data_IF_539290896855
#
_entry.id   IF_539290896855
#
_cell.length_a   1.000
_cell.length_b   1.000
_cell.length_c   1.000
_cell.angle_alpha   90.00
_cell.angle_beta   90.00
_cell.angle_gamma   90.00
#
_symmetry.space_group_name_H-M   'P 1'
#
loop_
_entity.id
_entity.type
_entity.pdbx_description
1 polymer ?
#
# COMPACT_ATOMS: atom_id res chain seq x y z
N UNK A 1 9.59 31.74 -24.71
CA UNK A 1 10.77 30.93 -23.96
C UNK A 1 9.99 30.31 -23.11
N UNK A 2 10.29 28.86 -23.00
CA UNK A 2 10.06 28.01 -21.84
C UNK A 2 11.87 27.70 -21.26
N UNK A 3 11.79 26.78 -20.01
CA UNK A 3 11.59 25.73 -19.64
C UNK A 3 11.69 25.50 -18.42
N UNK A 4 10.78 24.77 -17.87
CA UNK A 4 10.33 23.97 -16.00
C UNK A 4 11.69 23.33 -16.15
N UNK A 5 12.31 24.01 -14.48
CA UNK A 5 13.31 22.91 -13.66
C UNK A 5 12.70 21.38 -13.12
N UNK A 6 13.37 20.56 -13.27
CA UNK A 6 13.21 18.90 -12.57
C UNK A 6 13.84 19.19 -11.54
N UNK A 7 13.46 19.04 -10.21
CA UNK A 7 14.36 18.52 -9.19
C UNK A 7 14.64 16.95 -9.42
N UNK A 8 15.53 16.66 -9.79
CA UNK A 8 15.72 15.15 -10.09
C UNK A 8 17.19 15.02 -8.60
N UNK A 9 16.73 13.84 -7.99
CA UNK A 9 17.26 13.73 -6.58
C UNK A 9 19.26 13.29 -6.92
N UNK A 10 19.95 14.17 -6.95
CA UNK A 10 21.60 13.44 -6.97
C UNK A 10 22.25 13.31 -5.76
N UNK A 11 22.14 12.07 -5.69
CA UNK A 11 23.16 11.34 -4.45
C UNK A 11 24.14 11.44 -5.08
N UNK A 12 25.24 11.99 -5.30
CA UNK A 12 26.47 11.78 -5.67
C UNK A 12 27.32 12.82 -4.38
N UNK A 13 28.04 12.22 -3.75
CA UNK A 13 29.60 11.68 -4.02
C UNK A 13 30.39 11.10 -2.82
N UNK A 14 30.88 9.34 -2.89
CA UNK A 14 32.00 8.76 -2.56
C UNK A 14 32.28 8.14 -3.67
N UNK A 15 33.86 8.82 -3.87
CA UNK A 15 34.69 8.64 -5.36
C UNK A 15 35.96 7.78 -4.26
N UNK A 16 34.87 6.42 -4.90
CA UNK A 16 35.90 5.13 -4.81
C UNK A 16 35.61 3.83 -5.41
N UNK A 17 35.69 3.80 -6.70
CA UNK A 17 35.56 3.06 -7.48
C UNK A 17 36.39 1.26 -7.28
N UNK A 18 35.43 0.42 -6.44
CA UNK A 18 35.84 -0.53 -6.03
C UNK A 18 34.48 -1.69 -6.88
N UNK A 19 35.60 -2.86 -7.84
CA UNK A 19 34.84 -3.36 -8.76
C UNK A 19 33.70 -4.00 -8.47
N UNK A 20 33.19 -4.21 -7.07
CA UNK A 20 32.13 -5.05 -6.15
C UNK A 20 30.74 -3.85 -6.45
N UNK A 21 31.07 -2.83 -6.28
CA UNK A 21 30.01 -1.60 -6.16
C UNK A 21 28.63 -2.09 -8.06
N UNK A 22 29.50 -2.04 -9.03
CA UNK A 22 28.97 -2.69 -10.07
C UNK A 22 28.30 -3.13 -10.23
N UNK A 23 28.65 -4.87 -9.06
CA UNK A 23 27.88 -5.63 -9.36
C UNK A 23 25.90 -5.66 -8.30
N UNK A 24 26.43 -4.53 -7.12
CA UNK A 24 25.25 -4.24 -6.40
C UNK A 24 24.35 -3.65 -7.09
N UNK A 25 25.11 -2.69 -7.78
CA UNK A 25 23.94 -1.69 -8.63
C UNK A 25 23.07 -2.40 -9.74
N UNK A 26 23.61 -3.47 -10.46
CA UNK A 26 23.36 -4.24 -11.86
C UNK A 26 21.66 -5.33 -11.23
N UNK A 27 22.41 -5.48 -9.98
CA UNK A 27 21.40 -6.35 -8.71
C UNK A 27 19.88 -5.74 -8.52
N UNK A 28 20.05 -4.38 -7.85
CA UNK A 28 19.15 -3.63 -7.61
C UNK A 28 18.45 -3.19 -8.53
N UNK A 29 19.18 -2.77 -9.47
CA UNK A 29 18.06 -2.53 -10.36
C UNK A 29 17.27 -3.78 -11.33
N UNK A 30 18.20 -5.03 -11.59
CA UNK A 30 16.91 -5.85 -11.87
C UNK A 30 16.16 -6.56 -10.95
N UNK A 31 16.31 -6.45 -9.62
CA UNK A 31 15.08 -6.69 -8.63
C UNK A 31 13.78 -5.67 -8.79
N UNK A 32 14.14 -4.54 -9.21
CA UNK A 32 13.03 -2.87 -9.12
C UNK A 32 12.31 -3.51 -10.12
N UNK A 33 12.95 -3.78 -11.89
CA UNK A 33 12.58 -4.23 -13.00
C UNK A 33 11.85 -5.45 -13.01
N UNK A 34 12.16 -6.69 -12.20
CA UNK A 34 11.28 -8.01 -11.92
C UNK A 34 10.32 -7.87 -11.19
N UNK A 35 10.59 -6.50 -10.17
CA UNK A 35 9.38 -6.16 -9.11
C UNK A 35 8.36 -5.92 -9.95
N UNK A 36 8.36 -4.75 -10.63
CA UNK A 36 8.08 -3.67 -11.54
C UNK A 36 7.12 -4.89 -12.48
N UNK A 37 7.66 -5.89 -12.99
CA UNK A 37 7.30 -6.45 -14.17
C UNK A 37 6.13 -8.08 -13.73
N UNK A 38 6.35 -8.37 -12.25
CA UNK A 38 5.91 -9.23 -11.65
C UNK A 38 4.35 -8.52 -11.05
N UNK A 39 4.27 -7.40 -10.38
CA UNK A 39 3.21 -6.75 -10.01
C UNK A 39 1.94 -6.07 -11.20
N UNK A 40 2.37 -6.09 -12.39
CA UNK A 40 1.96 -5.06 -13.57
C UNK A 40 1.07 -5.99 -14.32
N UNK A 41 0.67 -7.32 -13.45
CA UNK A 41 -0.51 -8.33 -14.60
C UNK A 41 -1.76 -7.91 -14.40
N UNK A 42 -2.37 -7.56 -12.78
CA UNK A 42 -3.61 -7.73 -12.45
C UNK A 42 -3.94 -6.61 -12.07
N UNK A 43 -3.84 -5.16 -12.24
CA UNK A 43 -4.18 -4.31 -11.58
C UNK A 43 -4.95 -3.68 -11.98
N UNK A 44 -6.70 -3.41 -11.41
CA UNK A 44 -7.79 -3.18 -10.89
C UNK A 44 -7.86 -1.92 -11.90
N UNK A 45 -7.70 -1.50 -12.92
CA UNK A 45 -8.03 -0.07 -13.00
C UNK A 45 -9.58 0.46 -13.49
N UNK A 46 -9.80 1.69 -12.90
CA UNK A 46 -10.90 2.27 -13.27
C UNK A 46 -11.20 2.98 -14.48
N UNK A 47 -12.30 3.01 -14.82
CA UNK A 47 -12.81 3.62 -16.48
C UNK A 47 -11.75 5.10 -16.83
N UNK A 48 -11.59 6.04 -15.59
CA UNK A 48 -11.11 7.08 -15.94
C UNK A 48 -9.24 6.29 -16.11
N UNK A 49 -9.12 6.19 -16.02
CA UNK A 49 -7.61 5.20 -15.88
C UNK A 49 -6.64 5.13 -14.81
N UNK A 50 -7.29 5.34 -13.80
CA UNK A 50 -6.74 5.32 -12.33
C UNK A 50 -6.94 3.60 -11.71
N UNK A 51 -5.39 3.72 -10.82
CA UNK A 51 -5.52 2.21 -10.19
C UNK A 51 -5.90 2.26 -8.99
N UNK A 52 -7.37 1.38 -9.06
CA UNK A 52 -8.09 1.19 -7.72
C UNK A 52 -7.21 0.67 -6.64
N UNK A 53 -7.48 1.28 -5.75
CA UNK A 53 -7.08 0.93 -4.31
C UNK A 53 -7.62 1.05 -3.39
N UNK A 54 -7.61 -0.62 -2.11
CA UNK A 54 -8.52 -0.93 -0.89
C UNK A 54 -7.87 0.23 0.02
N UNK A 55 -8.35 0.79 0.47
CA UNK A 55 -8.11 1.70 1.81
C UNK A 55 -8.85 1.60 2.88
N UNK A 56 -7.96 1.00 4.10
CA UNK A 56 -8.41 0.71 5.34
C UNK A 56 -7.81 2.12 6.14
N UNK A 57 -8.27 2.91 6.91
CA UNK A 57 -7.86 3.60 7.67
C UNK A 57 -7.78 2.74 9.17
N UNK A 58 -8.36 1.88 9.74
CA UNK A 58 -7.71 1.15 10.76
C UNK A 58 -8.38 1.96 12.09
N UNK A 59 -7.71 1.42 13.46
CA UNK A 59 -8.40 1.80 14.65
C UNK A 59 -7.43 2.91 15.23
N UNK A 60 -7.45 2.84 16.15
CA UNK A 60 -6.63 4.11 16.95
C UNK A 60 -6.20 5.71 16.55
N UNK A 61 -5.02 4.88 16.50
CA UNK A 61 -4.28 6.44 15.26
C UNK A 61 -4.08 6.43 13.88
N UNK A 62 -4.76 5.40 13.40
CA UNK A 62 -4.75 4.93 12.32
C UNK A 62 -5.41 5.68 11.33
N UNK A 63 -6.49 6.30 11.25
CA UNK A 63 -6.93 7.33 10.74
C UNK A 63 -6.53 8.63 9.96
N UNK A 64 -5.47 8.82 11.34
CA UNK A 64 -4.90 9.95 11.62
C UNK A 64 -3.34 10.02 10.41
N UNK A 65 -3.01 8.57 10.51
CA UNK A 65 -1.80 8.29 10.19
C UNK A 65 -1.95 7.94 8.25
N UNK A 66 -3.32 7.01 8.20
CA UNK A 66 -3.64 6.75 6.94
C UNK A 66 -4.27 8.35 6.59
N UNK A 67 -4.72 9.04 6.30
CA UNK A 67 -5.01 10.29 6.25
C UNK A 67 -4.15 11.37 5.51
N UNK A 68 -2.70 10.90 6.33
CA UNK A 68 -1.58 11.99 6.13
C UNK A 68 -0.84 10.72 4.92
N UNK A 69 -0.65 9.71 4.93
CA UNK A 69 -0.43 8.93 3.85
C UNK A 69 -1.49 9.37 2.33
N UNK A 70 -2.49 9.06 2.90
CA UNK A 70 -2.64 9.48 1.44
C UNK A 70 -2.70 10.87 0.92
N UNK A 71 -2.69 12.14 1.30
CA UNK A 71 -2.07 13.47 0.79
C UNK A 71 -0.62 13.47 0.59
N UNK A 72 -0.14 12.69 1.04
CA UNK A 72 1.62 12.82 0.35
C UNK A 72 1.79 11.63 -0.97
N UNK A 73 0.66 10.91 -0.81
CA UNK A 73 0.49 9.82 -2.00
C UNK A 73 0.16 10.73 -3.23
N UNK A 74 -1.31 11.49 -2.99
CA UNK A 74 -1.82 12.43 -3.76
C UNK A 74 -0.70 13.71 -4.17
N UNK A 75 -0.24 14.39 -3.90
CA UNK A 75 1.11 14.56 -4.09
C UNK A 75 1.91 14.62 -4.58
N UNK A 76 2.43 13.09 -4.86
CA UNK A 76 3.17 12.46 -5.93
C UNK A 76 2.09 12.72 -7.35
N UNK A 77 1.42 12.73 -7.44
CA UNK A 77 0.54 12.94 -8.80
C UNK A 77 -0.04 11.33 -9.45
N UNK A 78 0.35 10.33 -8.24
CA UNK A 78 0.08 9.07 -8.91
C UNK A 78 -1.41 8.64 -9.24
N UNK A 79 -1.98 8.20 -10.06
CA UNK A 79 -3.13 7.97 -10.75
C UNK A 79 -3.76 7.10 -9.63
N UNK A 80 -4.48 7.57 -8.59
CA UNK A 80 -4.83 6.46 -7.83
C UNK A 80 -6.15 6.71 -7.25
N UNK A 81 -7.21 5.98 -6.73
CA UNK A 81 -8.87 5.88 -6.59
C UNK A 81 -8.73 5.07 -5.49
N UNK A 82 -8.82 5.83 -4.70
CA UNK A 82 -9.05 4.82 -2.91
C UNK A 82 -10.70 4.67 -2.87
N UNK A 83 -10.62 3.32 -2.80
CA UNK A 83 -12.27 2.28 -2.14
C UNK A 83 -11.39 2.07 -0.81
N UNK A 84 -11.97 3.08 0.23
CA UNK A 84 -12.66 2.94 2.08
C UNK A 84 -13.30 1.94 1.84
N UNK A 85 -12.66 1.06 3.22
CA UNK A 85 -13.23 -0.15 3.54
C UNK A 85 -12.71 -0.13 5.08
N UNK A 86 -13.62 -1.03 5.78
CA UNK A 86 -13.02 -1.09 7.26
C UNK A 86 -13.03 -2.86 7.84
N UNK A 87 -12.03 -2.99 8.75
CA UNK A 87 -11.83 -4.01 9.27
C UNK A 87 -10.97 -3.82 10.86
N UNK A 88 -10.71 -4.16 11.47
CA UNK A 88 -10.30 -4.66 12.89
C UNK A 88 -11.61 -4.23 13.86
N UNK A 89 -11.20 -3.27 15.10
CA UNK A 89 -11.62 -3.47 15.72
C UNK A 89 -13.36 -2.75 16.19
N UNK A 90 -13.52 -1.92 15.58
CA UNK A 90 -14.50 -1.23 14.76
C UNK A 90 -15.58 -2.66 14.21
N UNK A 91 -15.31 -3.19 13.68
CA UNK A 91 -15.97 -4.51 12.73
C UNK A 91 -15.87 -5.53 13.78
N UNK A 92 -15.01 -5.66 14.88
CA UNK A 92 -15.68 -6.43 15.92
C UNK A 92 -16.84 -5.92 16.95
N UNK A 93 -16.76 -4.96 16.96
CA UNK A 93 -17.67 -3.94 18.02
C UNK A 93 -18.79 -4.50 17.25
N UNK A 94 -19.43 -4.41 15.78
CA UNK A 94 -20.63 -4.84 15.24
C UNK A 94 -20.85 -5.95 15.09
N UNK A 95 -20.10 -7.19 16.03
CA UNK A 95 -20.55 -8.31 16.24
C UNK A 95 -19.84 -9.62 15.08
N UNK A 96 -19.11 -9.03 14.25
CA UNK A 96 -18.10 -10.01 13.24
C UNK A 96 -16.96 -10.56 13.95
N UNK A 97 -16.77 -11.81 13.94
CA UNK A 97 -15.61 -12.07 14.63
C UNK A 97 -14.64 -12.71 13.87
N UNK A 98 -14.89 -12.36 12.46
CA UNK A 98 -13.57 -12.26 11.73
C UNK A 98 -12.93 -10.81 11.78
N UNK A 99 -13.35 -9.31 12.41
CA UNK A 99 -12.91 -8.46 12.31
C UNK A 99 -12.80 -8.09 11.12
N UNK A 100 -12.97 -7.98 9.85
CA UNK A 100 -12.95 -8.04 8.54
C UNK A 100 -14.32 -8.35 7.64
N UNK A 101 -14.55 -7.42 7.44
CA UNK A 101 -16.34 -7.54 6.79
C UNK A 101 -16.15 -8.27 4.78
N UNK A 102 -17.12 -8.88 4.62
CA UNK A 102 -17.08 -9.77 3.82
C UNK A 102 -17.08 -8.47 2.10
N UNK A 103 -17.45 -7.11 2.13
CA UNK A 103 -17.28 -6.55 1.22
C UNK A 103 -15.88 -5.48 1.00
N UNK A 104 -15.07 -5.92 2.05
CA UNK A 104 -13.65 -5.94 2.61
C UNK A 104 -12.98 -6.78 1.74
N UNK A 105 -12.95 -7.99 1.83
CA UNK A 105 -12.66 -9.17 1.16
C UNK A 105 -13.09 -9.24 -0.20
N UNK A 106 -13.86 -8.99 -0.57
CA UNK A 106 -14.06 -8.71 -2.16
C UNK A 106 -13.53 -7.66 -2.81
N UNK A 107 -13.31 -6.42 -2.25
CA UNK A 107 -12.53 -5.24 -2.94
C UNK A 107 -11.12 -5.59 -2.74
N UNK A 108 -10.52 -6.10 -1.80
CA UNK A 108 -9.00 -6.68 -1.43
C UNK A 108 -8.91 -7.99 -2.90
N UNK A 109 -9.70 -8.56 -2.95
CA UNK A 109 -9.50 -9.60 -4.11
C UNK A 109 -9.70 -8.83 -5.07
N UNK A 110 -10.58 -7.99 -5.76
CA UNK A 110 -10.38 -7.09 -6.89
C UNK A 110 -9.35 -6.06 -6.98
N UNK A 111 -9.18 -5.51 -6.12
CA UNK A 111 -8.32 -4.36 -6.23
C UNK A 111 -6.70 -5.17 -5.99
N UNK A 112 -6.66 -5.92 -5.51
CA UNK A 112 -5.34 -6.87 -5.34
C UNK A 112 -4.07 -6.03 -4.68
N UNK A 113 -4.25 -4.74 -4.42
CA UNK A 113 -3.45 -3.50 -3.53
C UNK A 113 -4.22 -3.14 -2.71
N UNK A 114 -3.74 -2.66 -1.35
CA UNK A 114 -4.40 -2.61 0.00
C UNK A 114 -3.40 -1.77 1.00
N UNK A 115 -3.84 -0.57 1.03
CA UNK A 115 -3.58 0.68 2.01
C UNK A 115 -3.76 0.38 3.44
N UNK A 116 -3.34 -0.03 4.54
CA UNK A 116 -4.20 -0.41 5.93
C UNK A 116 -3.38 0.10 6.98
N UNK A 117 -4.54 0.68 7.47
CA UNK A 117 -3.52 1.61 8.81
C UNK A 117 -3.69 0.23 10.20
N UNK A 118 -3.17 0.81 11.39
CA UNK A 118 -3.04 -0.27 12.42
C UNK A 118 -4.53 -0.69 12.61
N UNK A 119 -4.77 -2.01 12.53
CA UNK A 119 -5.95 -2.77 13.20
C UNK A 119 -5.89 -3.37 14.51
N UNK A 120 -7.12 -2.52 15.46
CA UNK A 120 -7.57 -3.23 16.69
C UNK A 120 -7.61 -4.61 16.45
N UNK A 121 -7.23 -6.04 17.71
CA UNK A 121 -8.25 -6.78 17.74
C UNK A 121 -8.53 -6.83 19.48
N UNK A 122 -9.80 -6.90 19.75
CA UNK A 122 -10.06 -6.86 21.55
C UNK A 122 -9.67 -7.75 22.15
N UNK A 123 -9.48 -8.31 23.23
CA UNK A 123 -8.94 -9.19 23.98
C UNK A 123 -9.90 -10.26 24.14
N UNK A 124 -9.21 -11.41 24.20
CA UNK A 124 -10.46 -12.16 24.44
C UNK A 124 -11.57 -13.16 23.02
N UNK A 125 -11.56 -12.20 22.17
CA UNK A 125 -12.03 -12.97 20.66
C UNK A 125 -10.89 -14.15 20.34
N UNK A 126 -9.92 -14.60 20.61
CA UNK A 126 -9.99 -16.03 20.24
C UNK A 126 -8.45 -16.00 19.32
N UNK A 127 -8.10 -16.78 18.01
CA UNK A 127 -7.20 -16.51 17.65
C UNK A 127 -7.14 -16.21 16.77
N UNK A 128 -8.05 -15.56 15.90
CA UNK A 128 -8.84 -14.89 14.68
C UNK A 128 -8.46 -13.54 15.07
N UNK A 129 -7.14 -13.04 14.61
CA UNK A 129 -6.87 -11.39 14.71
C UNK A 129 -7.21 -11.18 13.26
N UNK A 130 -7.99 -10.12 13.17
CA UNK A 130 -7.99 -9.20 11.46
C UNK A 130 -6.93 -8.98 10.67
N UNK A 131 -5.74 -9.12 11.07
CA UNK A 131 -4.61 -8.85 10.76
C UNK A 131 -3.97 -10.04 9.94
N UNK A 132 -4.41 -11.59 11.13
CA UNK A 132 -4.49 -12.60 10.32
C UNK A 132 -5.26 -13.44 9.24
N UNK A 133 -6.69 -12.86 9.49
CA UNK A 133 -7.20 -13.26 8.77
C UNK A 133 -7.29 -12.38 7.30
N UNK A 134 -6.55 -11.64 7.14
CA UNK A 134 -6.39 -10.16 5.73
C UNK A 134 -5.19 -11.40 5.31
N UNK A 135 -3.93 -11.56 5.73
CA UNK A 135 -2.81 -12.53 5.51
C UNK A 135 -3.29 -14.17 5.08
N UNK A 136 -4.39 -14.45 5.02
CA UNK A 136 -4.93 -16.13 4.49
C UNK A 136 -5.91 -15.69 3.57
N UNK A 137 -5.91 -14.15 2.94
CA UNK A 137 -7.05 -14.14 1.83
C UNK A 137 -6.12 -14.64 1.08
#
# INVERSE_FOLDING_TARGET
MGIRLRCAGTVSWISGQNRAVRHIRGAYRRHQEDDERHTLGNRHVTESGKTLVTLIPGDGIGPEVVDSTVRIIEATGAPIEWEERHAGERVFLEGLPSGVRQDTIDSIRKTRVVLKGPLGTPVGYGEKSANVTLRKL
#
